data_IF_005184979529
#
_entry.id   IF_005184979529
#
_cell.length_a   1.000
_cell.length_b   1.000
_cell.length_c   1.000
_cell.angle_alpha   90.00
_cell.angle_beta   90.00
_cell.angle_gamma   90.00
#
_symmetry.space_group_name_H-M   'P 1'
#
loop_
_entity.id
_entity.type
_entity.pdbx_description
1 polymer ?
#
# COMPACT_ATOMS: atom_id res chain seq x y z
N UNK A 1 -2.18 5.95 -9.24
CA UNK A 1 -1.08 6.04 -8.77
C UNK A 1 0.36 7.13 -9.66
N UNK A 2 0.30 7.16 -11.03
CA UNK A 2 1.06 7.77 -11.84
C UNK A 2 -0.07 9.55 -11.42
N UNK A 3 -1.43 9.38 -10.85
CA UNK A 3 -1.60 10.80 -10.46
C UNK A 3 -1.12 11.44 -9.42
N UNK A 4 -0.65 10.83 -7.90
CA UNK A 4 -0.03 11.34 -7.03
C UNK A 4 1.69 11.73 -7.12
N UNK A 5 2.07 10.47 -8.35
CA UNK A 5 3.34 11.16 -8.85
C UNK A 5 3.22 12.48 -9.56
N UNK A 6 2.59 12.90 -10.42
CA UNK A 6 2.31 13.81 -11.07
C UNK A 6 1.91 15.48 -10.29
N UNK A 7 1.26 15.04 -9.29
CA UNK A 7 0.62 16.20 -8.00
C UNK A 7 1.96 16.80 -7.54
N UNK A 8 2.96 15.46 -7.19
CA UNK A 8 3.94 15.67 -6.39
C UNK A 8 4.71 16.71 -7.13
N UNK A 9 5.49 16.24 -8.09
CA UNK A 9 6.24 16.47 -9.15
C UNK A 9 6.28 17.98 -10.07
N UNK A 10 4.87 18.43 -10.24
CA UNK A 10 4.34 19.83 -11.20
C UNK A 10 3.42 20.05 -9.88
N UNK A 11 2.55 20.22 -9.31
CA UNK A 11 1.82 20.56 -8.64
C UNK A 11 2.20 21.23 -7.23
N UNK A 12 3.19 20.88 -6.59
CA UNK A 12 3.23 20.99 -5.27
C UNK A 12 4.61 22.26 -5.30
N UNK A 13 5.64 22.14 -6.43
CA UNK A 13 6.56 22.35 -6.00
C UNK A 13 6.27 23.99 -7.13
N UNK A 14 5.36 24.10 -8.17
CA UNK A 14 4.58 25.13 -9.38
C UNK A 14 4.07 26.05 -8.41
N UNK A 15 3.08 25.57 -7.13
CA UNK A 15 2.16 26.88 -7.01
C UNK A 15 1.92 26.40 -5.72
N UNK A 16 2.85 26.61 -4.72
CA UNK A 16 2.80 26.36 -3.59
C UNK A 16 1.52 27.44 -2.88
N UNK A 17 1.30 28.70 -2.91
CA UNK A 17 0.23 29.40 -2.50
C UNK A 17 -0.93 29.17 -2.62
N UNK A 18 -1.18 28.63 -4.08
CA UNK A 18 -2.93 27.53 -4.46
C UNK A 18 -2.76 26.68 -3.72
N UNK A 19 -1.66 25.57 -3.29
CA UNK A 19 -2.00 24.72 -2.50
C UNK A 19 -2.55 24.69 -0.92
N UNK A 20 -1.62 25.80 -0.51
CA UNK A 20 -1.79 26.25 1.12
C UNK A 20 -2.91 26.82 1.31
N UNK A 21 -3.49 27.32 0.37
CA UNK A 21 -5.37 27.92 0.37
C UNK A 21 -6.10 26.78 -0.11
N UNK A 22 -5.62 25.98 -0.28
CA UNK A 22 -6.85 24.34 -0.85
C UNK A 22 -6.74 23.40 0.21
N UNK A 23 -5.77 23.83 0.71
CA UNK A 23 -5.44 22.42 1.73
C UNK A 23 -6.37 21.24 2.58
N UNK A 24 -6.76 22.42 3.52
CA UNK A 24 -7.99 21.55 4.22
C UNK A 24 -9.49 21.62 3.26
N UNK A 25 -9.81 21.77 2.09
CA UNK A 25 -10.99 21.70 1.18
C UNK A 25 -10.39 20.15 1.29
N UNK A 26 -8.87 20.20 0.46
CA UNK A 26 -8.81 19.25 -0.14
C UNK A 26 -8.66 17.79 0.93
N UNK A 27 -8.30 18.37 2.08
CA UNK A 27 -8.19 17.31 3.29
C UNK A 27 -9.34 16.64 3.59
N UNK A 28 -9.85 18.00 3.52
CA UNK A 28 -11.90 17.02 4.08
C UNK A 28 -12.56 16.50 2.90
N UNK A 29 -12.22 16.68 1.44
CA UNK A 29 -12.77 15.72 0.95
C UNK A 29 -12.39 14.41 0.45
N UNK A 30 -10.98 14.56 0.60
CA UNK A 30 -10.22 13.15 0.70
C UNK A 30 -10.53 12.25 2.08
N UNK A 31 -10.39 12.59 2.98
CA UNK A 31 -11.14 12.12 3.98
C UNK A 31 -12.36 11.65 3.74
N UNK A 32 -13.49 12.26 3.78
CA UNK A 32 -14.76 11.91 3.02
C UNK A 32 -14.55 10.74 1.80
N UNK A 33 -13.76 10.63 1.53
CA UNK A 33 -13.62 10.06 0.02
C UNK A 33 -12.78 8.68 0.75
N UNK A 34 -11.81 8.44 1.55
CA UNK A 34 -11.07 7.75 2.04
C UNK A 34 -12.13 6.75 2.83
N UNK A 35 -12.95 7.42 3.75
CA UNK A 35 -14.27 6.40 4.20
C UNK A 35 -15.40 6.16 3.67
N UNK A 36 -15.49 6.61 2.48
CA UNK A 36 -16.81 6.42 1.13
C UNK A 36 -16.41 4.66 0.92
N UNK A 37 -14.97 4.88 0.21
CA UNK A 37 -14.18 3.35 -0.14
C UNK A 37 -14.28 2.77 0.91
N UNK A 38 -13.93 3.12 1.84
CA UNK A 38 -13.33 1.64 3.12
C UNK A 38 -15.02 1.22 3.26
N UNK A 39 -16.53 2.21 3.22
CA UNK A 39 -17.68 1.99 3.57
C UNK A 39 -17.90 0.66 2.43
N UNK A 40 -17.65 1.12 0.79
CA UNK A 40 -18.39 0.55 -0.04
C UNK A 40 -17.08 -0.69 -0.48
N UNK A 41 -15.73 -0.90 0.37
CA UNK A 41 -15.28 -1.89 0.34
C UNK A 41 -15.85 -3.26 1.42
N UNK A 42 -17.28 -2.43 2.22
CA UNK A 42 -17.42 -3.61 2.88
C UNK A 42 -18.84 -4.42 2.33
N UNK A 43 -18.73 -3.49 1.26
CA UNK A 43 -20.45 -4.21 0.68
C UNK A 43 -20.11 -5.40 0.03
N UNK A 44 -18.40 -5.11 -0.98
CA UNK A 44 -18.36 -6.74 -1.93
C UNK A 44 -17.47 -7.47 -1.66
N UNK A 45 -17.18 -8.43 -2.92
CA UNK A 45 -15.98 -9.94 -2.59
C UNK A 45 -14.73 -9.07 -2.61
N UNK A 46 -13.78 -9.78 -2.47
CA UNK A 46 -12.62 -9.28 -2.51
C UNK A 46 -11.59 -8.71 -3.50
N UNK A 47 -12.37 -8.86 -4.79
CA UNK A 47 -11.90 -7.53 -5.78
C UNK A 47 -11.67 -6.57 -5.20
N UNK A 48 -13.70 -6.19 -5.48
CA UNK A 48 -14.14 -5.53 -4.78
C UNK A 48 -13.66 -4.62 -4.11
N UNK A 49 -12.83 -5.03 -2.57
CA UNK A 49 -12.41 -4.77 -1.58
C UNK A 49 -11.34 -4.04 -2.17
N UNK A 50 -10.45 -4.56 -2.91
CA UNK A 50 -8.87 -4.56 -3.15
C UNK A 50 -8.57 -3.10 -4.05
N UNK A 51 -10.13 -3.13 -4.95
CA UNK A 51 -10.03 -1.83 -6.03
C UNK A 51 -10.50 -0.85 -4.84
N UNK A 52 -11.92 -1.16 -4.02
CA UNK A 52 -12.23 0.05 -3.21
C UNK A 52 -10.47 0.55 -2.18
N UNK A 53 -9.55 -0.23 -1.76
CA UNK A 53 -8.45 -0.16 -0.91
C UNK A 53 -7.63 0.70 -2.13
N UNK A 54 -7.48 0.28 -2.92
CA UNK A 54 -6.49 1.20 -3.86
C UNK A 54 -6.73 3.02 -4.04
N UNK A 55 -7.90 2.94 -4.08
CA UNK A 55 -8.46 4.32 -4.45
C UNK A 55 -8.34 4.81 -3.40
N UNK A 56 -9.27 4.01 -1.67
CA UNK A 56 -9.18 4.89 -0.69
C UNK A 56 -7.85 5.19 -0.02
N UNK A 57 -6.64 4.70 -0.70
CA UNK A 57 -5.50 4.76 0.05
C UNK A 57 -4.70 5.79 -1.05
N UNK A 58 -4.92 5.58 -2.33
CA UNK A 58 -4.25 6.87 -3.10
C UNK A 58 -5.00 8.10 -2.46
N UNK A 59 -6.35 8.41 -2.33
CA UNK A 59 -7.29 9.73 -1.96
C UNK A 59 -6.32 10.30 -0.62
N UNK A 60 -6.14 9.28 -0.03
CA UNK A 60 -5.72 9.50 1.26
C UNK A 60 -4.19 10.12 1.34
N UNK A 61 -3.55 9.19 0.11
CA UNK A 61 -2.01 9.87 -0.11
C UNK A 61 -2.03 11.20 -0.72
N UNK A 62 -3.17 11.35 -1.56
CA UNK A 62 -2.86 12.75 -2.29
C UNK A 62 -3.53 14.15 -0.94
N UNK A 63 -4.03 14.08 -0.42
CA UNK A 63 -4.50 14.56 1.04
C UNK A 63 -3.19 14.91 1.88
N UNK A 64 -2.39 14.27 2.34
CA UNK A 64 -1.62 13.97 2.58
C UNK A 64 -0.10 14.77 2.52
N UNK A 65 0.18 14.74 0.91
CA UNK A 65 1.05 15.46 -0.24
C UNK A 65 0.70 17.37 -0.25
N UNK A 66 -0.45 17.22 0.32
CA UNK A 66 -0.65 18.81 0.60
C UNK A 66 -0.43 19.31 1.90
N UNK A 67 -0.62 18.46 2.88
CA UNK A 67 -0.58 18.89 4.47
C UNK A 67 1.11 18.43 5.00
N UNK A 68 2.16 17.42 4.47
CA UNK A 68 2.49 16.51 5.07
C UNK A 68 3.95 17.50 4.74
N UNK A 69 5.17 17.63 5.96
CA UNK A 69 6.67 18.05 5.96
C UNK A 69 6.96 17.47 5.02
N UNK A 70 7.92 17.79 4.45
CA UNK A 70 8.77 17.33 3.14
C UNK A 70 9.52 16.37 3.73
N UNK A 71 9.79 16.27 4.69
CA UNK A 71 10.63 14.72 5.54
C UNK A 71 9.42 13.29 5.46
N UNK A 72 8.45 13.53 5.50
CA UNK A 72 7.15 12.46 5.35
C UNK A 72 7.09 11.95 3.75
N UNK A 73 7.20 13.05 2.69
CA UNK A 73 6.80 12.55 1.73
C UNK A 73 7.57 10.84 0.96
N UNK A 74 9.02 10.92 1.25
CA UNK A 74 9.67 10.02 0.92
C UNK A 74 8.96 8.21 0.99
N UNK A 75 8.58 8.27 2.76
CA UNK A 75 7.99 6.98 3.23
C UNK A 75 6.82 7.38 2.72
N UNK A 76 5.94 8.03 2.69
CA UNK A 76 4.47 7.93 1.93
C UNK A 76 4.28 7.74 0.21
N UNK A 77 5.47 7.73 -0.46
CA UNK A 77 5.57 7.19 -1.66
C UNK A 77 6.00 6.11 -1.86
N UNK A 78 6.82 4.90 -0.83
CA UNK A 78 7.49 3.93 -0.67
C UNK A 78 6.51 3.28 -0.13
N UNK A 79 5.33 3.64 0.60
CA UNK A 79 4.19 3.25 1.05
C UNK A 79 3.18 2.42 0.20
N UNK A 80 2.89 3.91 -0.79
CA UNK A 80 2.40 3.70 -1.76
C UNK A 80 2.41 2.68 -2.49
N UNK A 81 4.66 2.44 -3.37
CA UNK A 81 4.99 1.36 -4.11
C UNK A 81 4.39 0.81 -3.32
N UNK A 82 4.23 0.55 -1.97
CA UNK A 82 4.26 -1.08 -1.69
C UNK A 82 3.08 -1.87 -1.42
N UNK A 83 2.09 -0.68 -1.25
CA UNK A 83 0.65 -1.18 -1.28
C UNK A 83 -0.10 -1.76 -2.70
N UNK A 84 0.33 -0.88 -3.47
CA UNK A 84 0.15 -1.27 -4.90
C UNK A 84 0.63 -2.10 -5.59
N UNK A 85 2.19 -2.55 -4.83
CA UNK A 85 2.75 -4.02 -5.55
C UNK A 85 1.76 -5.17 -4.87
N UNK A 86 1.28 -5.38 -3.45
CA UNK A 86 0.80 -6.32 -2.83
C UNK A 86 -0.42 -6.04 -3.28
N UNK A 87 -1.15 -5.33 -3.65
CA UNK A 87 -2.59 -5.31 -4.46
C UNK A 87 -2.91 -6.11 -5.84
N UNK A 88 -1.67 -5.67 -6.80
CA UNK A 88 -1.45 -6.45 -7.89
C UNK A 88 -1.06 -7.35 -7.91
N UNK A 89 -0.16 -7.82 -6.84
CA UNK A 89 0.13 -9.24 -6.71
C UNK A 89 -0.99 -10.26 -6.56
N UNK A 90 -2.35 -9.40 -5.38
CA UNK A 90 -3.60 -10.30 -4.88
C UNK A 90 -4.17 -10.64 -5.78
N UNK A 91 -3.98 -9.70 -6.79
CA UNK A 91 -5.07 -9.33 -8.12
C UNK A 91 -5.07 -10.61 -9.37
N UNK A 92 -3.62 -10.72 -9.72
CA UNK A 92 -3.01 -12.17 -10.33
C UNK A 92 -3.28 -12.99 -9.63
N UNK A 93 -3.10 -13.25 -7.93
CA UNK A 93 -3.48 -15.01 -7.28
C UNK A 93 -5.06 -14.97 -7.47
N UNK A 94 -5.71 -14.05 -7.07
CA UNK A 94 -7.18 -14.41 -7.22
C UNK A 94 -8.14 -15.25 -8.07
N UNK A 95 -7.74 -15.19 -9.48
CA UNK A 95 -8.03 -16.36 -10.66
C UNK A 95 -7.63 -17.52 -10.41
N UNK A 96 -6.32 -17.60 -9.88
CA UNK A 96 -5.73 -18.98 -9.89
C UNK A 96 -6.32 -19.37 -8.66
N UNK A 97 -6.77 -19.15 -7.53
CA UNK A 97 -7.17 -19.30 -6.11
C UNK A 97 -8.28 -19.74 -6.11
N UNK A 98 -9.19 -19.20 -7.39
CA UNK A 98 -10.73 -19.53 -7.80
C UNK A 98 -11.38 -20.70 -8.35
N UNK A 99 -9.78 -21.57 -8.91
CA UNK A 99 -9.76 -22.59 -9.68
C UNK A 99 -10.01 -23.92 -8.40
N UNK A 100 -10.68 -24.65 -8.30
CA UNK A 100 -10.78 -25.78 -7.07
C UNK A 100 -9.79 -26.78 -7.18
N UNK A 101 -8.46 -26.59 -7.46
CA UNK A 101 -7.54 -27.78 -7.30
C UNK A 101 -6.88 -28.18 -6.14
N UNK A 102 -6.54 -29.15 -6.21
CA UNK A 102 -6.04 -29.91 -4.52
C UNK A 102 -4.58 -29.63 -4.74
N UNK A 103 -3.62 -29.35 -4.51
CA UNK A 103 -2.44 -30.08 -3.58
C UNK A 103 -1.26 -28.83 -3.39
N UNK A 104 -0.11 -28.91 -3.56
CA UNK A 104 1.14 -28.46 -3.04
C UNK A 104 1.32 -27.05 -3.62
N UNK A 105 1.60 -26.40 -4.89
CA UNK A 105 1.32 -25.60 -5.73
C UNK A 105 0.12 -24.14 -5.27
N UNK A 106 -1.44 -25.32 -4.98
CA UNK A 106 -1.82 -24.47 -4.50
C UNK A 106 -1.66 -23.54 -3.07
N UNK A 107 -1.39 -24.34 -1.89
CA UNK A 107 -0.82 -24.36 -0.68
C UNK A 107 -0.18 -22.71 -1.10
N UNK A 108 0.95 -23.10 -1.90
CA UNK A 108 1.92 -21.83 -1.70
C UNK A 108 1.13 -20.63 -2.08
N UNK A 109 0.72 -20.88 -3.32
CA UNK A 109 -0.16 -19.55 -3.63
C UNK A 109 -1.52 -18.86 -2.93
N UNK A 110 -2.10 -19.75 -2.14
CA UNK A 110 -2.58 -19.31 -0.46
C UNK A 110 -2.02 -18.68 0.27
N UNK A 111 -0.47 -19.19 0.66
CA UNK A 111 0.45 -18.28 1.79
C UNK A 111 1.05 -17.08 0.62
N UNK A 112 1.02 -16.98 0.03
CA UNK A 112 1.27 -15.91 -0.94
C UNK A 112 0.42 -14.63 -0.58
N UNK A 113 -1.00 -15.06 -1.31
CA UNK A 113 -2.35 -13.87 -1.16
C UNK A 113 -2.46 -14.14 0.19
N UNK A 114 -2.05 -14.67 0.99
CA UNK A 114 -2.33 -14.74 3.09
C UNK A 114 -1.19 -13.21 3.41
N UNK A 115 0.43 -13.83 2.54
CA UNK A 115 1.28 -12.60 2.87
C UNK A 115 0.84 -11.23 2.30
N UNK A 116 0.09 -10.98 1.26
CA UNK A 116 -0.12 -9.88 0.56
C UNK A 116 -0.95 -8.81 1.43
N UNK A 117 -2.34 -9.90 1.77
CA UNK A 117 -3.29 -9.14 2.85
C UNK A 117 -2.57 -8.78 4.56
N UNK A 118 -1.24 -9.59 4.78
CA UNK A 118 -0.68 -9.25 6.16
C UNK A 118 -0.12 -8.01 5.53
N UNK A 119 0.11 -7.74 4.15
CA UNK A 119 1.49 -7.02 4.29
C UNK A 119 0.35 -5.80 4.13
N UNK A 120 -1.09 -5.89 2.71
CA UNK A 120 -2.03 -4.51 3.17
C UNK A 120 -2.52 -4.44 4.45
N UNK A 121 -2.16 -5.43 5.45
CA UNK A 121 -3.17 -4.80 6.92
C UNK A 121 -1.97 -4.44 7.66
N UNK A 122 -0.83 -4.01 7.56
CA UNK A 122 0.60 -3.38 7.90
C UNK A 122 0.94 -3.84 9.31
N UNK A 123 1.52 -5.47 9.06
CA UNK A 123 1.77 -6.21 10.04
C UNK A 123 3.14 -5.66 10.05
N UNK A 124 3.55 -5.55 11.45
CA UNK A 124 4.45 -4.86 11.59
C UNK A 124 5.84 -5.71 11.20
N UNK A 125 6.83 -5.05 10.85
CA UNK A 125 8.02 -5.60 10.24
C UNK A 125 7.81 -6.70 8.20
N UNK A 126 6.43 -6.11 8.40
CA UNK A 126 6.42 -5.98 6.51
C UNK A 126 6.37 -4.70 6.30
N UNK A 127 6.52 -4.07 5.02
CA UNK A 127 7.13 -2.90 4.16
C UNK A 127 5.92 -2.34 3.92
N UNK A 128 5.74 -0.71 4.76
CA UNK A 128 4.82 -0.20 4.78
C UNK A 128 4.47 0.26 6.13
N UNK A 129 4.29 -0.38 7.05
CA UNK A 129 4.02 -0.88 8.29
C UNK A 129 4.83 0.72 8.92
N UNK A 130 5.76 1.03 8.94
CA UNK A 130 6.44 1.99 9.92
C UNK A 130 6.28 3.30 9.18
N UNK A 131 6.22 3.67 7.54
CA UNK A 131 5.58 4.77 7.27
C UNK A 131 3.46 4.78 7.07
N UNK A 132 2.76 4.12 7.56
CA UNK A 132 1.82 3.84 8.05
C UNK A 132 1.14 4.30 9.10
N UNK A 133 2.35 3.85 10.23
CA UNK A 133 2.39 4.41 11.77
C UNK A 133 2.71 5.43 12.13
N UNK A 134 4.00 5.74 11.12
CA UNK A 134 4.32 7.60 11.42
C UNK A 134 3.70 7.99 11.04
N UNK A 135 2.73 7.82 10.32
CA UNK A 135 1.37 8.52 8.87
C UNK A 135 0.39 8.77 10.41
N UNK A 136 -0.03 7.66 11.12
CA UNK A 136 -0.75 7.84 11.88
C UNK A 136 -0.52 9.08 12.76
N UNK A 137 0.46 8.20 13.62
CA UNK A 137 0.68 9.04 14.51
C UNK A 137 0.67 11.21 14.04
N UNK A 138 1.25 11.47 13.04
CA UNK A 138 1.57 12.42 12.62
C UNK A 138 0.40 13.47 12.43
N UNK A 139 -1.21 12.47 11.95
CA UNK A 139 -2.05 12.88 12.18
C UNK A 139 -3.54 13.27 13.31
N UNK A 140 -2.37 12.44 14.30
CA UNK A 140 -3.10 12.48 15.91
C UNK A 140 -2.30 13.63 16.59
N UNK A 141 -0.97 13.92 16.13
CA UNK A 141 -0.74 15.03 16.60
C UNK A 141 -1.50 16.35 15.89
N UNK A 142 -2.09 16.59 14.77
CA UNK A 142 -2.19 17.68 14.19
C UNK A 142 -4.00 17.68 14.62
N UNK A 143 -4.77 16.53 14.53
CA UNK A 143 -6.25 16.31 15.18
C UNK A 143 -6.35 14.91 15.40
N UNK A 144 -6.96 15.12 16.54
CA UNK A 144 -7.47 13.69 16.71
C UNK A 144 -8.85 13.01 16.05
N UNK A 145 -9.22 14.01 15.97
CA UNK A 145 -10.86 13.00 15.21
C UNK A 145 -10.54 12.82 13.36
N UNK A 146 -9.02 13.56 12.96
CA UNK A 146 -8.65 13.04 11.58
C UNK A 146 -8.36 12.19 11.89
N UNK A 147 -7.69 11.35 12.89
CA UNK A 147 -6.63 10.24 13.56
C UNK A 147 -7.63 9.32 13.86
N UNK A 148 -8.80 9.45 14.10
CA UNK A 148 -9.62 8.47 14.46
C UNK A 148 -10.30 7.96 13.42
N UNK A 149 -11.01 9.07 12.12
CA UNK A 149 -11.67 8.54 11.19
C UNK A 149 -10.81 7.80 9.78
N UNK A 150 -9.15 8.29 10.30
CA UNK A 150 -8.54 7.43 9.30
C UNK A 150 -8.55 6.01 9.91
N UNK A 151 -8.31 5.83 11.08
CA UNK A 151 -8.11 4.62 11.55
C UNK A 151 -9.26 3.90 11.83
N UNK A 152 -10.51 4.30 11.44
CA UNK A 152 -11.89 3.84 11.18
C UNK A 152 -11.86 3.38 10.13
N UNK A 153 -11.79 4.31 8.66
CA UNK A 153 -11.68 3.81 7.40
C UNK A 153 -10.66 2.52 7.38
N UNK A 154 -9.71 2.61 8.06
CA UNK A 154 -8.22 1.70 7.67
C UNK A 154 -8.99 0.28 8.66
N UNK A 155 -9.56 0.33 9.55
CA UNK A 155 -10.49 -1.13 10.27
C UNK A 155 -11.36 -1.61 9.04
N UNK A 156 -12.22 -0.73 8.38
CA UNK A 156 -13.52 -1.37 7.97
C UNK A 156 -12.17 -2.10 6.57
N UNK A 157 -11.33 -1.21 5.64
CA UNK A 157 -10.86 -1.83 4.87
C UNK A 157 -10.14 -3.21 5.33
N UNK A 158 -9.54 -3.19 6.39
CA UNK A 158 -9.10 -4.17 6.81
C UNK A 158 -10.15 -5.69 7.27
N UNK A 159 -10.94 -5.06 7.31
CA UNK A 159 -11.74 -6.04 7.74
C UNK A 159 -12.47 -6.75 6.35
N UNK A 160 -12.61 -5.34 5.80
CA UNK A 160 -13.54 -6.44 3.89
C UNK A 160 -12.71 -6.99 3.37
N UNK A 161 -11.03 -7.13 3.49
CA UNK A 161 -10.17 -7.66 2.82
C UNK A 161 -9.91 -9.26 3.48
N UNK A 162 -9.53 -9.06 4.92
CA UNK A 162 -9.92 -9.96 5.75
C UNK A 162 -11.13 -11.02 5.01
N UNK A 163 -12.72 -10.68 5.31
CA UNK A 163 -13.49 -11.28 4.53
C UNK A 163 -13.66 -11.35 3.41
N UNK A 164 -13.01 -10.91 2.75
CA UNK A 164 -13.21 -11.15 0.64
C UNK A 164 -12.34 -12.62 0.89
N UNK A 165 -11.38 -12.45 1.41
CA UNK A 165 -9.70 -13.61 1.49
C UNK A 165 -10.76 -14.76 2.36
N UNK A 166 -11.13 -14.76 3.09
CA UNK A 166 -11.72 -16.30 4.39
C UNK A 166 -13.06 -16.27 3.24
N UNK A 167 -13.60 -15.74 2.47
CA UNK A 167 -14.69 -16.24 1.51
C UNK A 167 -14.03 -17.05 0.30
N UNK A 168 -13.23 -16.43 0.22
CA UNK A 168 -12.44 -17.10 -1.49
C UNK A 168 -12.20 -18.27 -0.99
N UNK A 169 -11.31 -18.13 0.47
CA UNK A 169 -11.23 -19.70 0.60
C UNK A 169 -11.53 -20.71 0.96
N UNK A 170 -12.95 -20.21 1.76
CA UNK A 170 -14.04 -21.33 2.11
C UNK A 170 -14.87 -21.63 0.87
N UNK A 171 -15.09 -20.78 0.02
CA UNK A 171 -15.77 -21.22 -1.51
C UNK A 171 -14.42 -22.36 -2.20
N UNK A 172 -13.38 -22.56 -2.19
CA UNK A 172 -12.32 -22.79 -2.68
C UNK A 172 -12.33 -24.55 -1.93
N UNK A 173 -13.00 -24.32 -0.75
CA UNK A 173 -12.78 -25.81 0.14
C UNK A 173 -14.22 -26.43 -0.54
N UNK A 174 -15.41 -26.29 -0.66
CA UNK A 174 -16.96 -26.67 -0.52
C UNK A 174 -16.97 -27.16 -2.40
N UNK A 175 -15.97 -27.28 -3.09
CA UNK A 175 -15.65 -27.92 -4.28
C UNK A 175 -15.40 -29.35 -4.11
N UNK A 176 -15.71 -30.43 -4.98
CA UNK A 176 -15.12 -31.20 -4.73
C UNK A 176 -13.59 -31.07 -5.37
N UNK A 177 -12.27 -31.85 -4.83
CA UNK A 177 -11.15 -31.70 -5.56
C UNK A 177 -10.82 -32.06 -6.82
N UNK A 178 -10.53 -31.32 -7.85
CA UNK A 178 -9.93 -32.11 -8.66
C UNK A 178 -8.08 -32.46 -8.56
N UNK A 179 -8.20 -34.13 -8.43
CA UNK A 179 -6.56 -34.15 -8.41
C UNK A 179 -5.79 -33.10 -9.24
N UNK A 180 -4.54 -32.57 -8.79
CA UNK A 180 -3.17 -32.30 -9.41
C UNK A 180 -2.84 -33.39 -10.08
N UNK A 181 -2.76 -33.13 -11.37
CA UNK A 181 -2.54 -33.85 -12.33
C UNK A 181 -0.53 -33.88 -12.28
N UNK A 182 -0.31 -34.96 -11.72
CA UNK A 182 0.80 -35.60 -11.09
C UNK A 182 2.04 -35.59 -12.37
N UNK A 183 2.35 -34.21 -12.72
CA UNK A 183 2.72 -33.79 -13.87
C UNK A 183 4.53 -33.15 -13.50
N UNK A 184 5.36 -33.61 -14.36
CA UNK A 184 6.71 -33.27 -14.03
C UNK A 184 7.23 -31.50 -13.93
N UNK A 185 5.48 -31.13 -14.12
CA UNK A 185 5.53 -29.51 -14.08
C UNK A 185 5.34 -28.71 -12.92
N UNK A 186 5.30 -29.53 -11.97
CA UNK A 186 5.20 -28.78 -10.45
C UNK A 186 6.13 -27.87 -9.80
N UNK A 187 7.37 -28.44 -10.16
CA UNK A 187 8.66 -28.12 -9.66
C UNK A 187 9.21 -26.81 -10.46
N UNK A 188 8.80 -27.09 -11.68
CA UNK A 188 8.80 -25.70 -13.07
C UNK A 188 8.40 -24.69 -12.75
N UNK A 189 6.54 -24.94 -12.30
CA UNK A 189 5.70 -23.85 -11.49
C UNK A 189 5.95 -23.52 -10.67
N UNK A 190 6.85 -23.74 -9.91
CA UNK A 190 7.01 -23.43 -8.51
C UNK A 190 8.21 -22.45 -8.32
N UNK A 191 9.18 -23.10 -9.35
CA UNK A 191 10.61 -22.25 -9.85
C UNK A 191 9.79 -20.95 -10.43
N UNK A 192 8.92 -20.64 -11.26
CA UNK A 192 8.69 -19.53 -11.68
C UNK A 192 7.61 -18.52 -11.26
N UNK A 193 7.02 -19.29 -10.10
CA UNK A 193 5.69 -18.28 -9.33
C UNK A 193 7.08 -17.76 -8.08
N UNK A 194 8.09 -18.58 -7.85
CA UNK A 194 9.25 -17.60 -7.12
C UNK A 194 10.02 -17.01 -7.77
N UNK A 195 10.08 -16.98 -9.21
CA UNK A 195 10.80 -15.79 -9.95
C UNK A 195 10.09 -14.72 -9.96
N UNK A 196 8.88 -14.97 -10.52
CA UNK A 196 8.01 -14.03 -10.60
C UNK A 196 7.65 -13.70 -9.14
N UNK A 197 7.40 -14.17 -8.07
CA UNK A 197 6.75 -13.19 -6.74
C UNK A 197 8.15 -12.65 -5.73
N UNK A 198 9.57 -13.49 -6.22
CA UNK A 198 10.51 -13.58 -5.03
C UNK A 198 11.14 -11.93 -5.12
N UNK A 199 11.22 -11.04 -5.77
CA UNK A 199 11.71 -10.11 -6.20
C UNK A 199 11.19 -9.08 -5.62
N UNK A 200 9.81 -9.11 -5.38
CA UNK A 200 8.21 -8.58 -4.91
C UNK A 200 8.03 -8.62 -3.29
N UNK A 201 8.41 -10.08 -3.11
CA UNK A 201 8.57 -10.36 -1.78
C UNK A 201 9.60 -9.91 -0.68
N UNK A 202 10.82 -9.77 -1.62
CA UNK A 202 12.52 -9.52 -0.99
C UNK A 202 12.47 -8.10 -0.76
N UNK A 203 11.48 -7.14 -2.08
CA UNK A 203 11.16 -5.75 -1.31
C UNK A 203 10.54 -5.69 0.06
N UNK A 204 8.90 -5.98 -0.34
CA UNK A 204 8.30 -5.76 1.16
C UNK A 204 8.88 -5.90 2.54
N UNK A 205 9.91 -7.62 1.82
CA UNK A 205 10.91 -7.80 3.49
C UNK A 205 11.44 -6.76 3.67
N UNK A 206 12.18 -6.36 3.10
CA UNK A 206 13.81 -5.49 3.02
C UNK A 206 13.22 -4.27 3.56
N UNK A 207 11.79 -3.93 2.97
CA UNK A 207 11.07 -2.11 3.68
C UNK A 207 10.57 -2.40 4.58
N UNK A 208 10.45 -3.43 5.28
CA UNK A 208 9.98 -3.36 6.72
C UNK A 208 11.06 -3.94 7.66
N UNK A 209 11.73 -4.24 7.17
CA UNK A 209 12.79 -4.51 8.41
C UNK A 209 13.80 -3.40 8.12
N UNK A 210 14.33 -2.86 7.08
CA UNK A 210 15.36 -1.75 6.97
C UNK A 210 14.42 -1.07 6.29
N UNK A 211 13.73 -0.16 6.57
CA UNK A 211 13.05 1.47 5.67
C UNK A 211 13.73 2.45 5.10
N UNK A 212 14.79 2.48 6.43
CA UNK A 212 15.87 3.69 6.45
C UNK A 212 16.76 3.57 5.34
N UNK A 213 17.32 2.71 5.09
CA UNK A 213 18.66 2.03 4.45
C UNK A 213 18.46 2.10 3.23
N UNK A 214 16.96 1.94 2.41
CA UNK A 214 16.48 1.97 1.57
C UNK A 214 16.15 3.43 0.80
N UNK A 215 15.79 4.39 1.67
CA UNK A 215 15.05 5.96 1.75
C UNK A 215 16.20 6.93 1.17
N UNK A 216 17.35 6.50 2.11
CA UNK A 216 18.17 7.30 1.99
C UNK A 216 19.37 6.55 0.90
N UNK A 217 19.73 5.45 0.66
CA UNK A 217 20.15 4.94 -0.27
C UNK A 217 19.92 5.06 -1.92
N UNK A 218 18.67 4.52 -2.03
CA UNK A 218 17.91 4.25 -3.62
C UNK A 218 17.13 6.16 -4.01
N UNK A 219 17.04 6.80 -3.56
CA UNK A 219 17.08 8.57 -3.76
C UNK A 219 17.74 8.56 -4.88
N UNK A 220 17.38 8.58 -6.12
CA UNK A 220 17.91 9.04 -7.70
C UNK A 220 17.14 10.86 -6.84
N UNK A 221 18.08 11.59 -6.96
CA UNK A 221 17.52 12.73 -6.55
C UNK A 221 16.07 12.92 -7.01
N UNK A 222 15.13 12.94 -6.34
CA UNK A 222 13.81 13.71 -6.66
C UNK A 222 13.54 14.84 -6.13
N UNK A 223 14.34 15.18 -4.61
CA UNK A 223 14.63 16.61 -4.97
C UNK A 223 15.81 17.44 -4.89
N UNK A 224 16.08 18.44 -5.71
CA UNK A 224 17.51 19.06 -6.10
C UNK A 224 17.93 19.53 -4.64
N UNK A 225 19.34 19.32 -4.39
CA UNK A 225 20.03 19.55 -3.10
C UNK A 225 19.99 21.09 -2.41
N UNK A 226 18.99 21.90 -3.52
CA UNK A 226 18.99 23.44 -3.15
C UNK A 226 18.50 23.89 -2.65
N UNK A 227 17.56 23.12 -1.76
CA UNK A 227 16.20 23.18 -0.81
C UNK A 227 16.18 23.21 0.44
N UNK A 228 17.90 22.31 0.82
CA UNK A 228 17.94 22.06 2.00
C UNK A 228 19.51 22.86 2.57
N UNK A 229 20.08 23.65 1.60
CA UNK A 229 20.89 24.52 1.21
C UNK A 229 20.30 25.47 1.98
N UNK A 230 20.31 25.22 3.66
CA UNK A 230 20.43 26.99 4.52
C UNK A 230 21.81 26.99 4.29
N UNK A 231 22.31 28.26 3.15
CA UNK A 231 24.07 28.34 3.59
C UNK A 231 24.18 28.96 4.88
N UNK A 232 24.79 28.02 5.64
CA UNK A 232 26.08 28.82 6.50
C UNK A 232 27.07 28.68 6.08
N UNK A 233 26.43 30.81 5.65
CA UNK A 233 27.90 31.20 4.89
C UNK A 233 28.41 32.35 5.97
N UNK A 234 28.92 31.78 7.00
CA UNK A 234 30.23 32.41 7.49
C UNK A 234 29.92 34.05 7.51
N UNK A 235 29.38 34.09 9.01
CA UNK A 235 29.79 35.75 9.96
C UNK A 235 31.29 35.56 10.21
N UNK A 236 32.01 35.92 8.93
CA UNK A 236 33.15 36.41 9.15
C UNK A 236 33.25 37.92 8.97
N UNK A 237 33.07 38.84 10.50
CA UNK A 237 33.77 40.03 10.27
C UNK A 237 33.33 40.79 11.73
#
# INVERSE_FOLDING_TARGET
>A
KISVYGMLRFMAPLNHGAVQSISTVISFWGMCGFLYFSLLACRGGLVQSILCFVLGQSVLTLTLLFSAEPVAIPNLILFHVIQGLACCLLLLLIPVLSVPVTGKANRLQQWLAGFMILTLAGLPGLGGFTAQFAFLWSLLQDSLLLGLFYLAGYLLFQLALIRGFWQLMNAAADTKPQPEDNSLYEPVHRLFAWLAFGPAILLILATGICPASLTEETLLPLFPASITGSETKDMEN
#
